data_IF_543734709207
#
_entry.id   IF_543734709207
#
_cell.length_a   1.000
_cell.length_b   1.000
_cell.length_c   1.000
_cell.angle_alpha   90.00
_cell.angle_beta   90.00
_cell.angle_gamma   90.00
#
_symmetry.space_group_name_H-M   'P 1'
#
loop_
_entity.id
_entity.type
_entity.pdbx_description
1 polymer ?
#
# COMPACT_ATOMS: atom_id res chain seq x y z
N UNK A 1 54.72 26.14 -67.78
CA UNK A 1 53.74 25.34 -67.24
C UNK A 1 54.26 24.88 -66.06
N UNK A 2 53.63 25.20 -64.93
CA UNK A 2 53.60 24.50 -63.39
C UNK A 2 52.98 25.03 -62.77
N UNK A 3 51.50 24.39 -62.82
CA UNK A 3 50.63 25.23 -62.65
C UNK A 3 50.91 24.51 -60.30
N UNK A 4 50.82 25.46 -59.17
CA UNK A 4 50.49 25.48 -58.38
C UNK A 4 49.70 24.50 -58.27
N UNK A 5 49.16 23.63 -57.11
CA UNK A 5 48.15 22.77 -56.54
C UNK A 5 46.96 23.51 -55.70
N UNK A 6 45.87 23.58 -56.14
CA UNK A 6 44.89 23.93 -55.41
C UNK A 6 44.71 23.87 -53.74
N UNK A 7 44.36 24.44 -52.85
CA UNK A 7 44.39 24.54 -51.65
C UNK A 7 43.25 23.34 -51.19
N UNK A 8 43.66 22.43 -49.93
CA UNK A 8 42.79 21.80 -49.90
C UNK A 8 41.38 22.02 -49.16
N UNK A 9 40.04 21.50 -49.56
CA UNK A 9 38.89 21.95 -48.77
C UNK A 9 38.71 21.12 -47.40
N UNK A 10 39.07 21.80 -46.80
CA UNK A 10 38.86 21.35 -45.13
C UNK A 10 37.13 20.99 -45.19
N UNK A 11 36.68 20.21 -45.30
CA UNK A 11 34.83 20.14 -44.87
C UNK A 11 34.85 19.99 -43.28
N UNK A 12 34.57 21.37 -43.35
CA UNK A 12 33.80 21.30 -41.70
C UNK A 12 32.39 20.77 -41.46
N UNK A 13 32.74 19.23 -41.25
CA UNK A 13 31.67 18.75 -40.56
C UNK A 13 31.28 19.24 -39.35
N UNK A 14 29.73 19.72 -39.16
CA UNK A 14 29.02 20.41 -38.16
C UNK A 14 29.49 19.53 -37.19
N UNK A 15 30.23 19.61 -36.07
CA UNK A 15 30.15 18.93 -34.68
C UNK A 15 28.94 18.72 -34.10
N UNK A 16 28.02 18.37 -34.55
CA UNK A 16 26.64 17.82 -34.16
C UNK A 16 26.58 17.32 -33.18
N UNK A 17 27.27 17.46 -31.87
CA UNK A 17 26.92 17.19 -30.64
C UNK A 17 26.03 17.27 -30.31
N UNK A 18 25.43 16.05 -30.12
CA UNK A 18 23.55 15.96 -29.40
C UNK A 18 22.95 17.12 -28.47
N UNK A 19 22.79 18.04 -28.92
CA UNK A 19 22.39 19.05 -27.50
C UNK A 19 20.88 18.44 -27.19
N UNK A 20 21.78 18.21 -25.65
CA UNK A 20 20.08 17.67 -24.80
C UNK A 20 19.83 18.53 -24.79
N UNK A 21 19.93 19.49 -24.64
CA UNK A 21 19.28 20.78 -24.05
C UNK A 21 18.27 21.43 -25.38
N UNK A 22 18.40 20.80 -26.18
CA UNK A 22 17.08 21.24 -27.00
C UNK A 22 15.96 20.47 -27.36
N UNK A 23 15.76 19.71 -26.22
CA UNK A 23 14.19 19.23 -26.10
C UNK A 23 13.53 20.17 -25.89
N UNK A 24 12.53 21.00 -26.83
CA UNK A 24 11.07 21.28 -26.30
C UNK A 24 10.74 21.21 -25.76
N UNK A 25 9.77 21.83 -25.26
CA UNK A 25 9.17 21.18 -23.58
C UNK A 25 7.91 20.89 -24.33
N UNK A 26 7.70 20.28 -24.52
CA UNK A 26 6.36 19.30 -24.89
C UNK A 26 5.42 18.70 -23.40
N UNK A 27 4.51 18.98 -23.39
CA UNK A 27 3.26 18.52 -22.58
C UNK A 27 3.27 17.40 -22.19
N UNK A 28 3.49 16.39 -23.45
CA UNK A 28 3.30 15.05 -23.74
C UNK A 28 4.57 14.40 -23.65
N UNK A 29 5.51 14.49 -23.91
CA UNK A 29 6.93 14.03 -23.14
C UNK A 29 7.83 14.99 -22.99
N UNK A 30 7.60 15.23 -21.71
CA UNK A 30 8.48 15.94 -21.10
C UNK A 30 9.87 15.64 -21.08
N UNK A 31 10.96 15.85 -21.06
CA UNK A 31 12.48 15.43 -20.68
C UNK A 31 12.57 13.78 -19.81
N UNK A 32 11.72 14.01 -18.85
CA UNK A 32 11.35 12.86 -17.75
C UNK A 32 11.15 11.91 -18.48
N UNK A 33 10.09 11.42 -19.37
CA UNK A 33 9.01 10.35 -20.28
C UNK A 33 9.84 10.45 -21.19
N UNK A 34 10.83 11.29 -21.44
CA UNK A 34 11.75 10.80 -22.73
C UNK A 34 12.67 10.07 -22.32
N UNK A 35 13.48 10.29 -20.99
CA UNK A 35 14.28 9.53 -20.51
C UNK A 35 13.87 8.16 -20.14
N UNK A 36 12.74 7.96 -19.47
CA UNK A 36 11.74 6.53 -19.08
C UNK A 36 11.87 6.18 -20.32
N UNK A 37 11.64 6.44 -21.53
CA UNK A 37 11.38 5.83 -23.60
C UNK A 37 12.29 5.40 -22.99
N UNK A 38 13.74 6.23 -23.49
CA UNK A 38 15.12 5.48 -23.61
C UNK A 38 15.58 4.17 -22.78
N UNK A 39 15.62 4.57 -21.31
CA UNK A 39 15.93 3.40 -20.55
C UNK A 39 15.28 2.36 -20.74
N UNK A 40 14.27 2.58 -20.98
CA UNK A 40 13.22 1.37 -21.24
C UNK A 40 13.62 0.17 -23.14
N UNK A 41 13.43 1.42 -23.56
CA UNK A 41 14.47 0.64 -24.96
C UNK A 41 15.49 0.17 -25.04
N UNK A 42 16.17 0.52 -24.20
CA UNK A 42 17.50 0.34 -23.65
C UNK A 42 17.55 -1.15 -22.66
N UNK A 43 16.99 -0.94 -21.51
CA UNK A 43 16.85 -2.64 -21.29
C UNK A 43 16.06 -3.74 -21.23
N UNK A 44 15.35 -3.22 -22.61
CA UNK A 44 13.90 -4.49 -23.45
C UNK A 44 13.32 -4.81 -21.74
N UNK A 45 12.85 -3.90 -21.21
CA UNK A 45 11.91 -4.26 -20.12
C UNK A 45 11.79 -2.85 -19.09
N UNK A 46 10.39 -3.25 -18.27
CA UNK A 46 9.83 -1.89 -17.26
C UNK A 46 11.08 -1.61 -16.52
N UNK A 47 11.29 -0.46 -16.10
CA UNK A 47 11.93 0.31 -14.89
C UNK A 47 11.20 -0.19 -14.17
N UNK A 48 11.63 -1.07 -13.04
CA UNK A 48 11.14 -1.40 -11.50
C UNK A 48 10.99 -0.06 -10.55
N UNK A 49 10.58 1.02 -10.28
CA UNK A 49 10.58 1.67 -9.73
C UNK A 49 9.21 1.84 -8.19
N UNK A 50 10.00 1.41 -6.86
CA UNK A 50 8.78 1.95 -5.88
C UNK A 50 8.17 3.54 -5.74
N UNK A 51 7.23 3.36 -5.35
CA UNK A 51 6.50 5.03 -5.12
C UNK A 51 6.27 5.61 -6.50
N UNK A 52 6.21 5.47 -7.82
CA UNK A 52 6.18 5.89 -9.24
C UNK A 52 4.67 6.08 -9.48
N UNK A 53 4.10 6.95 -8.57
CA UNK A 53 3.16 7.32 -9.89
C UNK A 53 3.33 8.46 -10.50
N UNK A 54 2.82 8.27 -11.80
CA UNK A 54 3.15 8.83 -12.88
C UNK A 54 1.90 10.11 -13.70
N UNK A 55 1.09 10.32 -12.59
CA UNK A 55 0.05 10.90 -12.54
C UNK A 55 -0.11 12.26 -11.62
N UNK A 56 0.02 13.58 -11.64
CA UNK A 56 -0.57 14.28 -10.53
C UNK A 56 -1.71 14.40 -9.85
N UNK A 57 -1.29 14.18 -8.49
CA UNK A 57 -2.51 14.08 -7.85
C UNK A 57 -2.64 15.57 -6.78
N UNK A 58 -3.70 15.71 -6.13
CA UNK A 58 -3.96 16.51 -5.21
C UNK A 58 -3.14 16.54 -4.00
N UNK A 59 -2.30 17.58 -3.76
CA UNK A 59 -1.91 17.46 -2.40
C UNK A 59 -2.58 18.11 -1.53
N UNK A 60 -1.97 18.49 -0.12
CA UNK A 60 -2.30 18.86 0.76
C UNK A 60 -2.38 21.07 0.64
N UNK A 61 -1.64 20.96 -0.46
CA UNK A 61 -1.81 22.54 -0.72
C UNK A 61 -2.71 22.84 -1.56
N UNK A 62 -3.39 21.79 -2.27
CA UNK A 62 -4.73 21.82 -2.85
C UNK A 62 -5.87 22.07 -2.02
N UNK A 63 -5.78 21.79 -0.85
CA UNK A 63 -6.76 21.85 -0.10
C UNK A 63 -7.33 23.18 1.10
N UNK A 64 -8.23 23.82 0.94
CA UNK A 64 -8.72 24.65 1.62
C UNK A 64 -9.53 24.22 3.11
N UNK A 65 -9.13 24.31 4.33
CA UNK A 65 -9.89 23.86 5.72
C UNK A 65 -10.80 24.96 5.50
N UNK A 66 -11.99 24.81 5.44
CA UNK A 66 -13.13 25.65 6.23
C UNK A 66 -13.45 25.56 7.37
N UNK A 67 -12.90 26.94 8.51
CA UNK A 67 -12.73 27.00 9.72
C UNK A 67 -14.13 27.18 10.56
N UNK A 68 -14.82 26.16 11.86
CA UNK A 68 -15.57 27.10 11.88
C UNK A 68 -16.32 27.86 12.14
N UNK A 69 -17.33 28.62 12.10
CA UNK A 69 -17.61 30.27 12.26
C UNK A 69 -19.07 30.35 12.88
N UNK A 70 -19.91 30.91 12.25
CA UNK A 70 -21.06 30.95 13.25
C UNK A 70 -21.73 29.78 13.04
N UNK A 71 -22.03 28.42 11.85
CA UNK A 71 -22.49 27.60 11.53
C UNK A 71 -21.78 25.97 12.78
N UNK A 72 -21.20 26.51 13.52
CA UNK A 72 -20.00 25.19 14.37
C UNK A 72 -19.12 26.34 15.09
N UNK A 73 -19.68 25.79 16.91
CA UNK A 73 -18.74 26.40 17.37
C UNK A 73 -17.16 25.84 17.43
N UNK A 74 -16.11 26.37 17.58
CA UNK A 74 -14.71 26.04 17.32
C UNK A 74 -14.07 25.33 18.95
N UNK A 75 -13.59 24.84 18.98
CA UNK A 75 -12.62 24.31 20.57
C UNK A 75 -11.57 25.65 21.18
N UNK A 76 -11.98 25.83 22.04
CA UNK A 76 -10.87 26.90 23.14
C UNK A 76 -10.04 25.81 23.45
N UNK A 77 -8.43 25.83 22.27
CA UNK A 77 -7.46 24.96 22.98
C UNK A 77 -7.27 25.31 23.73
N UNK A 78 -6.97 26.22 24.81
CA UNK A 78 -7.03 26.34 26.79
C UNK A 78 -7.77 26.22 27.08
N UNK A 79 -9.11 25.98 27.05
CA UNK A 79 -10.27 25.19 27.89
C UNK A 79 -10.19 23.64 27.74
N UNK A 80 -10.44 23.83 26.18
CA UNK A 80 -10.38 21.94 25.77
C UNK A 80 -9.49 21.58 25.21
N UNK A 81 -9.11 19.89 25.38
CA UNK A 81 -8.37 19.44 24.61
C UNK A 81 -8.58 19.01 23.45
N UNK A 82 -8.14 19.23 22.55
CA UNK A 82 -8.23 18.26 20.95
C UNK A 82 -7.86 17.05 21.10
N UNK A 83 -9.61 16.02 21.62
CA UNK A 83 -9.14 14.70 21.43
C UNK A 83 -9.02 14.03 19.91
N UNK A 84 -7.69 12.99 19.98
CA UNK A 84 -6.89 12.50 18.68
C UNK A 84 -7.39 10.99 19.07
N UNK A 85 -7.84 10.72 19.88
CA UNK A 85 -8.62 9.18 20.18
C UNK A 85 -9.27 8.88 18.63
N UNK A 86 -9.05 7.62 18.38
CA UNK A 86 -9.77 7.00 17.43
C UNK A 86 -9.47 5.63 17.73
N UNK A 87 -11.33 5.13 17.29
CA UNK A 87 -12.26 4.01 17.74
C UNK A 87 -12.43 3.48 16.42
N UNK A 88 -12.07 2.46 16.25
CA UNK A 88 -12.26 1.55 15.31
C UNK A 88 -12.91 0.15 15.32
N UNK A 89 -14.50 0.43 15.21
CA UNK A 89 -15.39 -0.73 15.45
C UNK A 89 -15.80 -0.52 16.49
N UNK A 90 -16.58 0.45 17.18
CA UNK A 90 -16.98 0.38 17.86
C UNK A 90 -18.16 0.01 18.84
N UNK A 91 -18.52 -1.01 17.57
CA UNK A 91 -19.73 -1.97 18.41
C UNK A 91 -18.81 -3.45 18.32
N UNK A 92 -17.90 -3.74 17.80
CA UNK A 92 -17.18 -4.70 18.52
C UNK A 92 -17.17 -4.75 20.56
N UNK A 93 -16.90 -5.82 20.56
CA UNK A 93 -16.71 -6.51 22.11
C UNK A 93 -15.59 -6.00 23.17
N UNK A 94 -14.64 -5.78 21.92
CA UNK A 94 -13.25 -4.88 22.14
C UNK A 94 -12.69 -4.31 20.90
N UNK A 95 -13.38 -2.91 20.84
CA UNK A 95 -13.05 -2.09 19.86
C UNK A 95 -11.29 -1.62 19.71
N UNK A 96 -10.73 -1.42 18.62
CA UNK A 96 -9.46 -1.28 18.48
C UNK A 96 -9.27 0.52 18.74
N UNK A 97 -8.58 0.69 20.06
CA UNK A 97 -8.90 2.46 20.37
C UNK A 97 -7.54 2.92 19.52
N UNK A 98 -7.11 3.42 18.88
CA UNK A 98 -6.15 4.30 18.81
C UNK A 98 -5.90 5.74 19.18
N UNK A 99 -4.11 5.47 19.93
CA UNK A 99 -4.47 7.33 20.91
C UNK A 99 -3.88 8.66 19.89
N UNK A 100 -4.00 8.30 18.49
CA UNK A 100 -3.70 9.09 17.25
C UNK A 100 -4.50 8.56 16.37
N UNK A 101 -5.05 9.61 15.30
CA UNK A 101 -6.20 9.26 14.06
C UNK A 101 -5.02 8.37 12.41
N UNK A 102 -3.93 7.56 12.78
CA UNK A 102 -2.87 7.13 12.29
C UNK A 102 -2.18 6.23 12.72
N UNK A 103 -1.95 5.20 11.70
CA UNK A 103 -1.91 3.93 12.35
C UNK A 103 -0.67 3.14 10.65
N UNK A 104 0.28 2.39 11.12
CA UNK A 104 0.89 1.88 10.12
C UNK A 104 0.19 0.82 9.23
N UNK A 105 -0.14 1.16 8.26
CA UNK A 105 -0.66 -0.36 7.22
C UNK A 105 0.48 -1.10 7.04
N UNK A 106 -0.73 -2.13 6.48
CA UNK A 106 0.28 -3.45 5.94
C UNK A 106 0.86 -3.47 5.17
N UNK A 107 2.13 -4.15 5.27
CA UNK A 107 3.18 -3.72 4.74
C UNK A 107 4.10 -5.62 5.15
N UNK A 108 3.81 -6.65 3.81
CA UNK A 108 4.41 -8.20 4.04
C UNK A 108 5.59 -8.04 4.81
N UNK A 109 6.00 -9.23 5.46
CA UNK A 109 7.03 -10.09 5.61
C UNK A 109 7.91 -10.77 4.46
N UNK A 110 8.74 -9.86 3.88
CA UNK A 110 9.13 -10.71 2.49
C UNK A 110 9.09 -9.40 1.61
N UNK A 111 8.31 -8.49 1.87
CA UNK A 111 8.69 -7.09 0.64
C UNK A 111 9.51 -6.23 1.78
N UNK A 112 9.25 -6.37 3.44
CA UNK A 112 10.32 -5.41 4.23
C UNK A 112 11.06 -6.81 5.46
N UNK A 113 12.39 -6.61 5.32
CA UNK A 113 12.90 -6.96 6.67
C UNK A 113 12.44 -7.06 7.98
N UNK A 114 12.86 -8.57 8.24
CA UNK A 114 12.16 -8.96 9.50
C UNK A 114 12.47 -7.69 10.75
N UNK A 115 13.51 -6.58 10.31
CA UNK A 115 14.07 -5.66 11.59
C UNK A 115 13.09 -4.07 11.36
N UNK A 116 13.04 -3.91 9.83
CA UNK A 116 12.02 -3.53 9.56
C UNK A 116 10.46 -3.25 10.01
N UNK A 117 10.04 -4.66 10.06
CA UNK A 117 8.85 -5.33 10.37
C UNK A 117 8.79 -4.75 12.49
N UNK A 118 9.86 -4.76 12.77
CA UNK A 118 10.45 -5.05 14.39
C UNK A 118 10.38 -3.69 15.07
N UNK A 119 10.99 -2.93 13.97
CA UNK A 119 11.17 -1.25 14.70
C UNK A 119 9.50 -0.83 14.14
N UNK A 120 8.96 -1.32 13.17
CA UNK A 120 7.70 -0.68 12.80
C UNK A 120 6.37 -0.66 14.41
N UNK A 121 6.38 -2.25 14.31
CA UNK A 121 6.22 -2.65 15.58
C UNK A 121 6.36 -1.89 16.84
N UNK A 122 7.14 -1.64 17.54
CA UNK A 122 8.35 -0.80 18.47
C UNK A 122 7.39 0.44 18.16
N UNK A 123 7.44 1.45 17.24
CA UNK A 123 7.51 2.61 17.42
C UNK A 123 6.01 2.84 16.86
N UNK A 124 5.32 1.91 16.22
CA UNK A 124 3.72 2.49 16.26
C UNK A 124 3.38 2.23 17.91
N UNK A 125 4.00 1.54 18.90
CA UNK A 125 3.57 1.06 20.14
C UNK A 125 3.92 2.10 20.95
N UNK A 126 4.93 2.97 20.89
CA UNK A 126 5.15 4.09 20.79
C UNK A 126 4.62 4.98 21.35
N UNK A 127 3.87 5.24 19.87
CA UNK A 127 3.27 6.56 19.28
C UNK A 127 1.39 6.00 19.66
N UNK A 128 1.64 5.10 20.43
CA UNK A 128 0.15 4.63 20.84
C UNK A 128 -1.15 3.80 19.76
N UNK A 129 -0.35 3.85 18.31
CA UNK A 129 -1.18 3.31 17.23
C UNK A 129 -0.57 1.89 16.96
N UNK A 130 -1.86 1.51 16.05
CA UNK A 130 -1.29 0.25 15.25
C UNK A 130 -0.62 0.04 14.02
N UNK A 131 -0.30 -1.25 13.96
CA UNK A 131 0.28 -1.96 12.77
C UNK A 131 -0.63 -3.14 12.39
N UNK A 132 -0.08 -3.22 11.15
CA UNK A 132 -0.99 -4.25 9.97
C UNK A 132 0.05 -5.49 9.78
N UNK A 133 0.12 -6.86 9.72
CA UNK A 133 1.04 -7.76 9.23
C UNK A 133 1.05 -7.86 8.05
N UNK A 134 0.39 -7.51 7.20
CA UNK A 134 0.23 -6.96 5.29
C UNK A 134 -0.07 -8.86 4.83
N UNK A 135 0.45 -8.65 4.07
CA UNK A 135 0.68 -10.50 3.28
C UNK A 135 1.19 -11.24 3.43
N UNK A 136 1.64 -11.28 4.54
CA UNK A 136 3.21 -12.21 5.07
C UNK A 136 2.81 -13.19 6.12
N UNK A 137 1.16 -13.04 6.89
CA UNK A 137 1.56 -14.02 8.24
C UNK A 137 1.98 -12.75 9.09
N UNK A 138 2.08 -14.28 10.48
CA UNK A 138 2.53 -13.65 11.66
C UNK A 138 4.09 -13.91 12.05
N UNK A 139 4.72 -12.67 12.24
CA UNK A 139 6.13 -12.76 12.97
C UNK A 139 5.74 -12.53 14.54
N UNK A 140 6.23 -13.86 15.13
CA UNK A 140 6.26 -13.72 16.78
C UNK A 140 6.32 -12.24 17.32
N UNK A 141 7.99 -11.83 16.92
CA UNK A 141 7.95 -10.62 17.49
C UNK A 141 7.34 -9.31 17.35
N UNK A 142 7.17 -9.47 15.99
CA UNK A 142 5.96 -8.12 15.54
C UNK A 142 4.47 -8.34 16.32
N UNK A 143 4.22 -9.16 16.62
CA UNK A 143 3.25 -9.69 17.58
C UNK A 143 3.44 -9.17 18.52
N UNK A 144 4.55 -9.43 19.33
CA UNK A 144 5.23 -9.07 20.61
C UNK A 144 5.41 -7.80 21.33
N UNK A 145 5.80 -7.10 20.19
CA UNK A 145 6.05 -5.83 20.34
C UNK A 145 5.29 -5.01 19.82
N UNK A 146 3.88 -4.78 19.03
CA UNK A 146 3.32 -4.23 18.49
C UNK A 146 1.65 -4.62 20.10
N UNK A 147 1.42 -3.65 20.53
CA UNK A 147 0.55 -3.12 21.64
C UNK A 147 -1.03 -3.21 20.76
N UNK A 148 -1.10 -2.74 19.82
CA UNK A 148 -2.46 -2.79 18.40
C UNK A 148 -1.73 -3.47 17.38
N UNK A 149 -2.78 -4.38 16.83
CA UNK A 149 -2.34 -5.33 15.94
C UNK A 149 -2.93 -5.65 14.75
N UNK A 150 -3.34 -5.36 13.62
CA UNK A 150 -4.51 -6.03 12.54
C UNK A 150 -3.60 -7.63 12.01
N UNK A 151 -4.06 -8.11 11.85
CA UNK A 151 -4.12 -9.47 10.79
C UNK A 151 -4.50 -9.40 9.87
N UNK A 152 -3.72 -9.45 8.81
CA UNK A 152 -4.50 -9.08 7.61
C UNK A 152 -4.90 -10.47 6.84
N UNK A 153 -5.85 -11.00 6.51
CA UNK A 153 -6.93 -12.10 5.43
C UNK A 153 -6.17 -11.70 4.16
N UNK A 154 -5.56 -12.08 3.40
CA UNK A 154 -5.29 -11.93 1.82
C UNK A 154 -5.89 -13.07 0.90
N UNK A 155 -6.14 -12.70 -0.52
CA UNK A 155 -6.69 -14.17 -1.27
C UNK A 155 -5.24 -15.29 -1.12
N UNK A 156 -4.88 -15.25 -1.52
CA UNK A 156 -3.71 -16.84 -1.37
C UNK A 156 -3.77 -17.61 0.47
N UNK A 157 -4.48 -16.48 1.37
CA UNK A 157 -4.36 -16.80 3.32
C UNK A 157 -2.88 -17.54 3.25
N UNK A 158 -2.10 -16.64 2.75
CA UNK A 158 -0.59 -16.68 3.09
C UNK A 158 -0.01 -16.62 4.49
N UNK A 159 0.49 -17.97 5.36
CA UNK A 159 0.75 -17.63 6.23
C UNK A 159 -0.44 -17.34 7.25
N UNK A 160 -1.79 -17.78 6.93
CA UNK A 160 -2.95 -17.34 7.65
C UNK A 160 -2.45 -18.34 8.51
N UNK A 161 -3.08 -18.24 10.18
CA UNK A 161 -3.33 -19.06 11.11
C UNK A 161 -4.03 -18.88 11.80
N UNK A 162 -6.00 -19.22 11.87
CA UNK A 162 -6.30 -19.62 12.89
C UNK A 162 -6.12 -19.21 14.55
N UNK A 163 -5.21 -19.50 15.48
CA UNK A 163 -4.42 -19.13 16.16
C UNK A 163 -3.42 -17.95 16.27
N UNK A 164 -3.30 -17.36 15.29
CA UNK A 164 -2.85 -15.85 15.13
C UNK A 164 -3.91 -15.16 15.16
N UNK A 165 -4.66 -15.53 14.78
CA UNK A 165 -6.41 -14.53 14.23
C UNK A 165 -6.68 -14.28 15.61
N UNK A 166 -6.89 -15.17 16.57
CA UNK A 166 -7.25 -15.04 18.13
C UNK A 166 -6.43 -14.10 18.85
N UNK A 167 -5.03 -14.18 18.75
CA UNK A 167 -4.09 -13.35 18.82
C UNK A 167 -4.40 -11.33 18.45
N UNK A 168 -4.84 -11.58 17.69
CA UNK A 168 -4.82 -10.38 16.93
C UNK A 168 -6.17 -8.88 17.62
N UNK A 169 -5.49 -7.87 17.53
CA UNK A 169 -6.99 -6.71 18.27
C UNK A 169 -7.54 -6.29 17.31
N UNK A 170 -7.41 -6.55 15.67
CA UNK A 170 -8.76 -6.18 14.14
C UNK A 170 -8.08 -7.20 13.27
N UNK A 171 -8.71 -7.35 12.95
CA UNK A 171 -8.93 -8.14 11.68
C UNK A 171 -8.88 -7.65 10.04
N UNK A 172 -7.82 -7.50 9.32
CA UNK A 172 -8.11 -6.52 7.70
C UNK A 172 -8.64 -7.73 6.90
N UNK A 173 -9.51 -7.79 6.29
CA UNK A 173 -10.02 -8.53 4.99
C UNK A 173 -9.29 -7.92 4.21
N UNK A 174 -8.12 -7.99 2.89
CA UNK A 174 -7.62 -7.51 1.64
C UNK A 174 -8.43 -7.72 1.07
N UNK A 175 -9.16 -6.81 0.21
CA UNK A 175 -9.84 -7.23 -0.91
C UNK A 175 -8.79 -6.16 -2.52
N UNK A 176 -8.19 -5.25 -1.81
CA UNK A 176 -7.29 -4.42 -3.28
C UNK A 176 -6.25 -3.59 -2.37
N UNK A 177 -5.45 -3.16 -2.79
CA UNK A 177 -4.48 -2.07 -2.86
C UNK A 177 -4.66 -1.03 -3.84
N UNK A 178 -4.29 0.40 -3.41
CA UNK A 178 -4.14 1.80 -4.24
C UNK A 178 -3.13 1.43 -5.38
N UNK A 179 -2.21 1.08 -5.27
CA UNK A 179 -0.81 0.49 -6.29
C UNK A 179 -1.56 -0.19 -7.41
N UNK A 180 -2.23 -1.39 -7.16
CA UNK A 180 -2.83 -2.54 -8.05
C UNK A 180 -4.05 -3.12 -7.81
N UNK A 181 -4.85 -2.09 -8.52
CA UNK A 181 -6.22 -2.22 -7.83
C UNK A 181 -6.85 -3.38 -8.84
N UNK A 182 -7.33 -4.56 -8.44
CA UNK A 182 -7.89 -5.57 -8.64
C UNK A 182 -6.72 -7.09 -9.35
N UNK A 183 -5.72 -6.71 -8.49
CA UNK A 183 -4.41 -7.77 -8.69
C UNK A 183 -3.97 -8.27 -7.50
N UNK A 184 -3.61 -9.60 -7.10
CA UNK A 184 -3.08 -9.96 -6.15
C UNK A 184 -1.50 -9.28 -5.69
N UNK A 185 -1.39 -9.89 -4.17
CA UNK A 185 0.42 -9.31 -4.03
C UNK A 185 1.02 -10.23 -5.40
N UNK A 186 2.40 -9.90 -5.12
CA UNK A 186 3.39 -10.67 -5.83
C UNK A 186 5.17 -10.12 -5.07
N UNK A 187 5.33 -11.41 -4.92
CA UNK A 187 6.83 -11.33 -4.27
C UNK A 187 7.77 -12.32 -5.54
N UNK A 188 8.61 -11.77 -5.69
CA UNK A 188 9.99 -12.33 -6.19
C UNK A 188 10.89 -13.25 -5.59
N UNK A 189 10.79 -14.45 -6.49
CA UNK A 189 11.63 -15.57 -6.06
C UNK A 189 13.02 -14.98 -5.02
N UNK A 190 13.85 -14.40 -5.88
CA UNK A 190 14.92 -13.71 -4.88
C UNK A 190 14.72 -13.30 -3.75
N UNK A 191 13.43 -12.61 -3.51
CA UNK A 191 13.04 -12.40 -2.00
C UNK A 191 12.46 -13.49 -0.72
N UNK A 192 12.24 -14.49 -1.50
CA UNK A 192 11.54 -15.66 -0.71
C UNK A 192 12.85 -16.87 0.18
N UNK A 193 13.01 -16.65 0.58
CA UNK A 193 14.10 -16.57 2.21
C UNK A 193 13.43 -18.02 2.55
N UNK A 194 14.44 -18.81 3.12
CA UNK A 194 13.75 -19.97 4.12
C UNK A 194 12.87 -19.72 5.07
N UNK A 195 13.24 -18.82 5.43
CA UNK A 195 12.03 -18.23 6.66
C UNK A 195 10.87 -17.47 6.60
N UNK A 196 10.65 -17.08 4.47
CA UNK A 196 9.54 -16.56 4.41
C UNK A 196 8.80 -17.81 3.69
N UNK A 197 9.27 -18.27 3.07
CA UNK A 197 8.95 -19.93 2.68
C UNK A 197 8.36 -20.88 3.34
N UNK A 198 9.01 -21.01 4.86
CA UNK A 198 8.46 -21.32 5.75
C UNK A 198 7.20 -20.94 6.27
N UNK A 199 7.01 -19.71 6.46
CA UNK A 199 5.87 -19.21 7.28
C UNK A 199 4.80 -19.26 6.18
N UNK A 200 5.31 -19.12 4.37
CA UNK A 200 3.66 -18.98 3.74
C UNK A 200 3.75 -20.80 3.55
N UNK A 201 3.83 -21.96 4.17
CA UNK A 201 3.90 -22.78 3.75
C UNK A 201 3.97 -23.13 2.10
N UNK A 202 5.49 -22.22 1.58
CA UNK A 202 5.90 -22.69 0.20
C UNK A 202 7.06 -22.70 -0.01
N UNK A 203 7.83 -23.48 -1.25
CA UNK A 203 9.07 -23.28 -1.43
C UNK A 203 9.73 -21.87 -1.83
N UNK A 204 11.33 -22.47 -0.99
CA UNK A 204 11.82 -21.14 -1.37
C UNK A 204 12.51 -20.81 -3.13
N UNK A 205 12.96 -19.55 -3.03
CA UNK A 205 13.69 -19.20 -4.16
C UNK A 205 12.52 -18.94 -5.65
N UNK A 206 11.05 -19.65 -5.32
CA UNK A 206 10.26 -19.48 -6.46
C UNK A 206 9.09 -17.99 -6.30
N UNK A 207 9.11 -17.57 -7.52
CA UNK A 207 7.85 -16.45 -7.39
C UNK A 207 6.30 -16.68 -6.98
N UNK A 208 5.88 -15.80 -5.91
CA UNK A 208 4.69 -15.91 -5.44
C UNK A 208 3.74 -14.63 -6.37
N UNK A 209 2.67 -15.68 -6.50
CA UNK A 209 1.71 -14.76 -6.93
C UNK A 209 0.45 -15.10 -6.63
N UNK A 210 -0.41 -14.11 -5.48
CA UNK A 210 -1.19 -14.25 -4.96
C UNK A 210 -2.34 -13.72 -6.63
N UNK A 211 -3.50 -14.99 -6.47
CA UNK A 211 -4.92 -14.34 -7.32
C UNK A 211 -5.71 -13.18 -7.02
N UNK A 212 -5.92 -12.66 -8.04
CA UNK A 212 -6.60 -11.45 -7.70
C UNK A 212 -7.84 -11.10 -7.19
N UNK A 213 -8.51 -12.40 -6.46
CA UNK A 213 -10.03 -12.97 -6.03
C UNK A 213 -9.68 -13.71 -4.76
N UNK A 214 -10.52 -13.21 -3.62
CA UNK A 214 -10.31 -14.70 -2.63
C UNK A 214 -11.04 -16.09 -3.55
N UNK A 215 -10.60 -17.09 -3.35
CA UNK A 215 -11.02 -18.21 -3.98
C UNK A 215 -12.24 -18.66 -3.24
N UNK A 216 -12.45 -18.47 -2.16
CA UNK A 216 -13.47 -18.71 -1.19
C UNK A 216 -15.07 -18.25 -1.02
N UNK A 217 -14.81 -17.16 -2.17
CA UNK A 217 -16.35 -15.92 -2.11
C UNK A 217 -16.08 -15.48 -3.51
N UNK A 218 -16.94 -15.09 -4.14
CA UNK A 218 -17.74 -14.72 -5.24
C UNK A 218 -18.27 -13.08 -5.10
N UNK A 219 -19.01 -12.81 -4.84
CA UNK A 219 -19.70 -11.65 -3.97
C UNK A 219 -19.92 -11.05 -3.02
N UNK A 220 -20.74 -9.96 -2.61
CA UNK A 220 -20.64 -9.74 -1.21
C UNK A 220 -21.38 -10.06 -0.33
N UNK A 221 -22.40 -11.21 -0.81
CA UNK A 221 -23.06 -12.19 -0.05
C UNK A 221 -22.27 -13.28 0.82
N UNK A 222 -21.54 -13.78 -0.31
CA UNK A 222 -20.48 -14.43 0.48
C UNK A 222 -19.41 -13.83 1.43
N UNK A 223 -19.19 -12.90 0.98
CA UNK A 223 -17.84 -11.89 2.21
C UNK A 223 -18.49 -11.71 2.75
N UNK A 224 -20.11 -11.21 3.24
CA UNK A 224 -20.80 -11.34 4.71
C UNK A 224 -20.68 -12.53 5.32
N UNK A 225 -20.52 -13.70 5.23
CA UNK A 225 -20.48 -15.18 5.60
C UNK A 225 -19.44 -15.19 6.06
N UNK A 226 -18.19 -14.94 4.85
CA UNK A 226 -16.97 -14.88 5.36
C UNK A 226 -16.39 -13.80 6.86
N UNK A 227 -17.22 -12.48 6.92
CA UNK A 227 -17.26 -11.70 8.29
C UNK A 227 -17.43 -12.89 9.22
N UNK A 228 -18.84 -12.84 9.05
CA UNK A 228 -19.50 -14.11 10.27
C UNK A 228 -18.51 -15.30 10.44
N UNK A 229 -17.57 -15.81 9.39
CA UNK A 229 -17.06 -16.83 9.84
C UNK A 229 -15.52 -16.49 10.64
N UNK A 230 -15.05 -14.98 10.63
CA UNK A 230 -14.19 -14.56 11.35
C UNK A 230 -14.45 -14.00 12.28
N UNK A 231 -15.76 -13.85 12.42
CA UNK A 231 -16.63 -12.93 14.01
C UNK A 231 -16.80 -14.37 15.05
N UNK A 232 -17.01 -15.44 13.96
CA UNK A 232 -17.53 -16.76 15.26
C UNK A 232 -16.02 -17.16 15.50
N UNK A 233 -14.68 -17.10 14.56
CA UNK A 233 -13.36 -17.82 14.98
C UNK A 233 -12.78 -16.60 16.13
N UNK A 234 -13.60 -15.28 15.98
CA UNK A 234 -12.97 -14.68 17.31
C UNK A 234 -13.82 -14.52 18.72
N UNK A 235 -14.98 -14.76 18.46
CA UNK A 235 -15.85 -14.87 19.07
C UNK A 235 -16.40 -13.18 19.48
N UNK A 236 -16.68 -12.70 17.99
CA UNK A 236 -17.17 -11.72 18.26
C UNK A 236 -16.12 -10.40 18.80
N UNK A 237 -15.03 -10.92 19.52
CA UNK A 237 -14.21 -10.01 20.71
C UNK A 237 -13.65 -8.71 19.43
N UNK A 238 -12.98 -8.95 18.27
CA UNK A 238 -12.32 -7.87 17.53
C UNK A 238 -13.14 -7.54 16.13
N UNK A 239 -12.90 -6.22 16.00
CA UNK A 239 -13.48 -5.75 14.75
C UNK A 239 -12.83 -6.10 13.50
N UNK A 240 -13.36 -5.89 12.67
CA UNK A 240 -13.11 -6.31 11.11
C UNK A 240 -13.41 -5.34 10.17
N UNK A 241 -11.93 -4.91 9.71
CA UNK A 241 -12.06 -3.80 8.58
C UNK A 241 -11.81 -4.61 7.13
N UNK A 242 -12.49 -3.89 5.98
CA UNK A 242 -12.40 -4.28 4.89
C UNK A 242 -11.30 -3.27 4.19
N UNK A 243 -10.15 -3.54 3.58
CA UNK A 243 -9.34 -2.32 2.71
C UNK A 243 -9.80 -3.26 1.16
N UNK A 244 -10.07 -1.82 0.69
CA UNK A 244 -10.16 -1.98 -1.11
C UNK A 244 -9.44 -0.69 -1.28
N UNK A 245 -8.99 -1.16 -2.61
CA UNK A 245 -8.69 0.09 -4.02
C UNK A 245 -9.30 0.75 -4.34
N UNK A 246 -9.27 2.25 -4.39
CA UNK A 246 -10.08 3.32 -5.04
C UNK A 246 -9.81 3.05 -6.21
N UNK A 247 -11.11 2.37 -7.10
CA UNK A 247 -11.31 1.97 -8.04
C UNK A 247 -13.13 2.78 -8.15
N UNK A 248 -14.01 1.62 -7.90
CA UNK A 248 -15.24 2.38 -7.99
C UNK A 248 -16.27 2.60 -6.65
N UNK A 249 -15.12 3.54 -5.66
CA UNK A 249 -15.12 3.75 -4.77
C UNK A 249 -17.02 3.69 -4.10
N UNK A 250 -17.62 4.02 -4.66
CA UNK A 250 -19.18 4.52 -4.72
C UNK A 250 -20.12 3.56 -4.37
N UNK A 251 -19.48 2.89 -5.66
CA UNK A 251 -20.63 1.32 -5.76
C UNK A 251 -19.53 0.24 -4.34
N UNK A 252 -18.09 0.16 -4.53
CA UNK A 252 -17.74 -0.66 -3.79
C UNK A 252 -17.84 -1.02 -2.37
N UNK A 253 -17.89 0.76 -1.56
CA UNK A 253 -18.29 0.84 -0.32
C UNK A 253 -19.44 1.04 -0.15
N UNK A 254 -20.39 1.26 -1.22
CA UNK A 254 -22.23 0.42 -0.65
C UNK A 254 -22.34 -1.14 -0.62
N UNK A 255 -21.39 -1.93 -1.10
CA UNK A 255 -21.68 -2.95 -1.32
C UNK A 255 -20.90 -3.05 0.09
N UNK A 256 -19.77 -2.83 0.27
CA UNK A 256 -18.57 -3.39 1.57
C UNK A 256 -19.66 -3.19 3.00
N UNK A 257 -20.46 -1.85 2.73
CA UNK A 257 -21.01 -1.46 3.87
C UNK A 257 -22.55 -2.81 3.94
N UNK A 258 -22.61 -2.89 3.35
CA UNK A 258 -23.64 -4.42 3.60
C UNK A 258 -23.74 -5.75 4.05
N UNK A 259 -22.19 -6.04 3.92
CA UNK A 259 -21.51 -7.19 4.71
C UNK A 259 -21.04 -7.20 5.79
N UNK A 260 -21.68 -6.40 6.61
CA UNK A 260 -21.65 -5.87 7.98
C UNK A 260 -19.96 -5.78 8.60
N UNK A 261 -19.25 -5.15 7.92
CA UNK A 261 -17.55 -4.92 8.83
C UNK A 261 -18.17 -4.09 9.57
N UNK A 262 -16.71 -3.51 10.62
CA UNK A 262 -16.81 -2.83 11.50
C UNK A 262 -15.89 -1.58 10.52
N UNK A 263 -15.00 -1.68 9.91
CA UNK A 263 -14.15 -0.17 8.84
C UNK A 263 -14.30 -0.80 7.94
N UNK A 264 -14.46 0.32 7.29
CA UNK A 264 -13.97 0.19 5.40
C UNK A 264 -12.75 0.79 5.14
N UNK A 265 -11.57 0.52 4.77
CA UNK A 265 -10.21 1.43 4.55
C UNK A 265 -10.53 1.30 3.00
N UNK A 266 -10.60 2.81 2.62
CA UNK A 266 -10.34 3.08 0.93
C UNK A 266 -8.91 3.07 0.55
N UNK A 267 -7.97 2.68 -0.03
CA UNK A 267 -6.68 2.99 -0.25
C UNK A 267 -6.46 3.77 -1.67
N UNK A 268 -5.67 4.69 -1.44
CA UNK A 268 -5.60 5.66 -2.77
C UNK A 268 -4.36 5.56 -3.63
N UNK A 269 -4.47 5.53 -4.83
CA UNK A 269 -3.87 5.49 -6.07
C UNK A 269 -2.26 5.59 -5.61
N UNK A 270 -1.79 6.08 -4.77
CA UNK A 270 -0.59 6.85 -4.18
C UNK A 270 0.25 5.73 -3.39
N UNK A 271 -0.45 4.35 -3.12
CA UNK A 271 -0.46 3.46 -2.21
C UNK A 271 1.13 2.60 -2.11
N UNK A 272 1.63 2.27 -1.79
CA UNK A 272 3.11 2.17 -2.38
C UNK A 272 3.25 0.15 -2.44
N UNK A 273 4.15 -0.23 -3.19
CA UNK A 273 4.55 -1.47 -2.98
C UNK A 273 5.78 -2.24 -3.39
N UNK A 274 6.33 -3.31 -2.47
CA UNK A 274 7.51 -3.97 -2.66
C UNK A 274 8.11 -4.46 -3.66
#
# INVERSE_FOLDING_TARGET
>A
MTASPAPDLVEDEPNVSRNTSRLGQSFIFPPEVIDDIHIKSELGRYRMRGFSLFKPIPSWDDLTFLPGTLTRFVIEGYREKCLTETVIGPNAKRPLVLDIPVYVTGMSFGALSYEAKTALARGATMAGTATCSGEGGMIPDERRYSSKWFYQCIQSRYGFNPHHLQLADACEFFIGQGCKVGLGGHLMGQKVTDQVAEMRSLPAGIDQRSPARHPDWLGPDDLALKIEEIREATNGEIPIQLKLGAARVYDDVRMAAKTGPDSIYIDGMEGGTG
#
